data_IF_262735519425
#
_entry.id   IF_262735519425
#
_cell.length_a   1.000
_cell.length_b   1.000
_cell.length_c   1.000
_cell.angle_alpha   90.00
_cell.angle_beta   90.00
_cell.angle_gamma   90.00
#
_symmetry.space_group_name_H-M   'P 1'
#
loop_
_entity.id
_entity.type
_entity.pdbx_description
1 polymer ?
#
# COMPACT_ATOMS: atom_id res chain seq x y z
N UNK A 1 -14.46 -27.12 25.00
CA UNK A 1 -14.69 -26.26 24.02
C UNK A 1 -13.45 -25.72 23.40
N UNK A 2 -13.71 -26.09 21.68
CA UNK A 2 -12.60 -25.92 21.09
C UNK A 2 -12.28 -24.59 20.50
N UNK A 3 -11.05 -23.88 20.59
CA UNK A 3 -10.85 -22.85 20.28
C UNK A 3 -10.00 -23.19 19.09
N UNK A 4 -10.70 -22.71 17.73
CA UNK A 4 -10.21 -23.11 16.64
C UNK A 4 -8.47 -22.08 16.05
N UNK A 5 -7.45 -22.67 16.40
CA UNK A 5 -6.12 -22.39 16.13
C UNK A 5 -7.22 -22.29 14.36
N UNK A 6 -6.67 -20.77 13.70
CA UNK A 6 -6.63 -20.69 12.56
C UNK A 6 -5.58 -20.83 11.82
N UNK A 7 -5.07 -22.06 11.05
CA UNK A 7 -4.24 -22.36 10.28
C UNK A 7 -3.85 -21.58 9.25
N UNK A 8 -2.20 -21.20 9.91
CA UNK A 8 -1.57 -20.23 8.93
C UNK A 8 -1.12 -21.17 7.61
N UNK A 9 -1.94 -20.77 7.02
CA UNK A 9 -1.80 -21.05 5.36
C UNK A 9 -0.33 -21.09 5.20
N UNK A 10 0.53 -21.64 4.50
CA UNK A 10 2.07 -22.06 4.59
C UNK A 10 2.04 -21.44 2.63
N UNK A 11 1.06 -21.73 1.85
CA UNK A 11 0.99 -21.50 0.85
C UNK A 11 1.13 -20.38 0.32
N UNK A 12 0.38 -19.26 0.99
CA UNK A 12 0.27 -18.02 0.78
C UNK A 12 1.75 -16.87 1.04
N UNK A 13 2.71 -17.61 1.54
CA UNK A 13 3.69 -16.95 2.20
C UNK A 13 4.93 -16.05 0.82
N UNK A 14 4.27 -16.67 -0.34
CA UNK A 14 5.35 -15.90 -1.35
C UNK A 14 4.36 -15.14 -2.33
N UNK A 15 2.80 -14.64 -2.12
CA UNK A 15 1.97 -13.58 -2.59
C UNK A 15 1.81 -12.76 -2.07
N UNK A 16 2.27 -12.58 -0.91
CA UNK A 16 2.61 -11.01 0.00
C UNK A 16 3.73 -10.63 -0.29
N UNK A 17 5.01 -11.24 -0.14
CA UNK A 17 5.85 -10.90 -0.91
C UNK A 17 5.62 -10.30 -2.02
N UNK A 18 5.31 -10.78 -3.18
CA UNK A 18 5.34 -10.90 -4.63
C UNK A 18 4.51 -9.46 -4.40
N UNK A 19 3.30 -9.03 -4.23
CA UNK A 19 2.35 -7.89 -3.88
C UNK A 19 3.05 -6.94 -3.69
N UNK A 20 4.09 -7.06 -2.60
CA UNK A 20 5.29 -6.08 -1.99
C UNK A 20 6.19 -5.74 -2.97
N UNK A 21 6.49 -6.31 -4.12
CA UNK A 21 7.57 -5.76 -5.17
C UNK A 21 6.59 -5.33 -5.73
N UNK A 22 5.43 -5.80 -6.63
CA UNK A 22 4.70 -4.91 -7.49
C UNK A 22 4.11 -3.78 -7.01
N UNK A 23 3.97 -3.50 -5.70
CA UNK A 23 4.09 -2.07 -5.38
C UNK A 23 5.33 -1.01 -5.56
N UNK A 24 6.45 -1.81 -5.31
CA UNK A 24 7.85 -1.40 -4.98
C UNK A 24 7.87 -0.97 -6.60
N UNK A 25 7.50 -1.59 -7.55
CA UNK A 25 8.19 -1.38 -9.20
C UNK A 25 7.18 -0.40 -9.86
N UNK A 26 5.85 -0.29 -8.96
CA UNK A 26 4.89 0.16 -9.80
C UNK A 26 5.31 2.03 -9.53
N UNK A 27 5.83 2.14 -7.99
CA UNK A 27 6.16 3.58 -7.27
C UNK A 27 7.50 4.36 -7.75
N UNK A 28 8.09 3.03 -8.05
CA UNK A 28 9.83 3.19 -8.78
C UNK A 28 9.35 3.90 -10.61
N UNK A 29 8.38 2.88 -10.85
CA UNK A 29 8.12 3.63 -12.62
C UNK A 29 7.24 4.82 -12.19
N UNK A 30 6.92 5.37 -11.24
CA UNK A 30 5.87 6.47 -11.00
C UNK A 30 6.87 7.61 -10.72
N UNK A 31 7.99 7.48 -9.83
CA UNK A 31 8.88 7.97 -9.15
C UNK A 31 9.75 8.52 -10.88
N UNK A 32 9.85 7.45 -11.88
CA UNK A 32 10.86 7.66 -12.93
C UNK A 32 10.02 8.86 -13.85
N UNK A 33 8.48 8.46 -14.16
CA UNK A 33 7.96 9.19 -14.96
C UNK A 33 7.91 10.83 -14.37
N UNK A 34 8.02 10.81 -12.95
CA UNK A 34 7.88 12.20 -12.73
C UNK A 34 8.77 12.92 -13.10
N UNK A 35 10.23 12.22 -12.46
CA UNK A 35 11.42 12.41 -13.11
C UNK A 35 11.81 13.08 -14.38
N UNK A 36 11.13 12.13 -15.34
CA UNK A 36 11.61 11.96 -16.92
C UNK A 36 10.78 13.26 -17.40
N UNK A 37 9.39 13.87 -16.76
CA UNK A 37 8.74 14.77 -16.74
C UNK A 37 8.59 16.45 -16.49
N UNK A 38 9.61 16.08 -15.51
CA UNK A 38 9.94 17.21 -14.73
C UNK A 38 11.18 17.10 -13.79
N UNK A 39 12.24 17.21 -14.28
CA UNK A 39 13.48 16.89 -13.82
C UNK A 39 13.22 17.49 -12.34
N UNK A 40 12.98 18.52 -12.07
CA UNK A 40 12.65 19.70 -10.85
C UNK A 40 12.20 19.70 -9.97
N UNK A 41 11.16 18.10 -10.00
CA UNK A 41 10.11 18.27 -8.89
C UNK A 41 10.69 17.29 -7.84
N UNK A 42 10.48 18.02 -6.93
CA UNK A 42 10.73 17.66 -5.29
C UNK A 42 10.57 15.96 -5.37
N UNK A 43 10.64 15.53 -5.51
CA UNK A 43 9.98 13.31 -5.31
C UNK A 43 11.68 13.35 -5.33
N UNK A 44 11.62 12.32 -4.29
CA UNK A 44 12.42 10.97 -3.80
C UNK A 44 11.53 9.72 -3.70
N UNK A 45 12.26 9.14 -4.21
CA UNK A 45 12.53 7.39 -3.98
C UNK A 45 13.19 7.25 -2.67
N UNK A 46 12.46 6.77 -1.66
CA UNK A 46 13.10 6.46 -0.45
C UNK A 46 13.95 4.85 -0.88
N UNK A 47 15.15 4.51 -0.40
CA UNK A 47 15.81 3.79 -0.38
C UNK A 47 15.42 2.63 0.23
N UNK A 48 14.41 2.71 1.23
CA UNK A 48 13.90 2.21 2.47
C UNK A 48 12.84 1.10 2.06
N UNK A 49 12.43 1.10 0.58
CA UNK A 49 11.75 0.80 -0.10
C UNK A 49 11.33 -0.95 0.12
N UNK A 50 12.73 -1.61 0.22
CA UNK A 50 11.95 -3.28 0.47
C UNK A 50 12.16 -3.27 2.38
N UNK A 51 12.10 -2.40 3.06
CA UNK A 51 12.34 -2.52 4.40
C UNK A 51 11.03 -2.21 4.93
N UNK A 52 9.62 -1.20 4.00
CA UNK A 52 8.83 -1.04 3.98
C UNK A 52 7.19 -1.94 3.56
N UNK A 53 7.97 -2.58 2.56
CA UNK A 53 6.86 -3.32 2.08
C UNK A 53 7.22 -4.64 2.07
N UNK A 54 7.40 -4.93 3.26
CA UNK A 54 7.82 -6.26 3.40
C UNK A 54 6.25 -7.30 3.98
N UNK A 55 6.12 -8.39 3.70
CA UNK A 55 5.12 -9.28 3.93
C UNK A 55 4.44 -8.54 5.48
N UNK A 56 4.91 -8.65 6.11
CA UNK A 56 4.41 -8.23 7.76
C UNK A 56 4.32 -7.01 8.02
N UNK A 57 4.99 -6.00 7.03
CA UNK A 57 4.06 -4.45 7.14
C UNK A 57 2.64 -4.96 6.88
N UNK A 58 2.70 -5.51 4.93
CA UNK A 58 1.33 -5.40 4.77
C UNK A 58 0.49 -5.68 5.61
N UNK A 59 0.43 -6.83 6.16
CA UNK A 59 -0.71 -7.86 6.66
C UNK A 59 -0.53 -6.64 8.50
N UNK A 60 0.03 -6.00 9.11
CA UNK A 60 -0.10 -5.25 10.05
C UNK A 60 -0.68 -4.26 9.72
N UNK A 61 -0.23 -3.50 8.38
CA UNK A 61 -0.97 -1.77 8.32
C UNK A 61 -1.63 -1.96 7.61
N UNK A 62 -2.74 -2.85 6.86
CA UNK A 62 -3.96 -3.29 6.54
C UNK A 62 -4.72 -3.49 7.84
N UNK A 63 -3.93 -4.33 8.57
CA UNK A 63 -4.91 -4.69 9.77
C UNK A 63 -5.22 -3.64 10.57
N UNK A 64 -4.09 -2.42 10.55
CA UNK A 64 -4.37 -1.29 11.55
C UNK A 64 -5.40 -0.72 10.87
N UNK A 65 -5.29 0.06 9.47
CA UNK A 65 -6.71 0.49 8.81
C UNK A 65 -8.29 -0.36 9.23
N UNK A 66 -8.40 -1.36 8.86
CA UNK A 66 -9.69 -1.97 9.41
C UNK A 66 -10.02 -1.70 10.96
N UNK A 67 -9.12 -1.62 11.76
CA UNK A 67 -9.08 -1.85 12.91
C UNK A 67 -9.57 -0.34 13.74
N UNK A 68 -8.73 0.61 13.30
CA UNK A 68 -8.56 1.79 13.76
C UNK A 68 -9.25 3.07 12.79
N UNK A 69 -8.59 2.68 11.65
CA UNK A 69 -9.58 4.14 10.45
C UNK A 69 -10.89 3.99 10.09
N UNK A 70 -11.54 2.15 9.80
CA UNK A 70 -12.64 2.00 9.08
C UNK A 70 -13.96 2.27 9.70
N UNK A 71 -13.61 2.32 11.05
CA UNK A 71 -14.65 2.72 11.76
C UNK A 71 -15.03 4.47 11.95
N UNK A 72 -14.63 4.95 11.43
CA UNK A 72 -14.23 6.31 10.91
C UNK A 72 -14.53 6.61 9.64
N UNK A 73 -14.12 6.17 8.75
CA UNK A 73 -13.64 6.24 7.23
C UNK A 73 -14.37 4.99 6.50
N UNK A 74 -15.51 4.37 5.98
CA UNK A 74 -15.81 2.86 5.79
C UNK A 74 -16.43 2.90 4.62
N UNK A 75 -15.55 2.86 3.65
CA UNK A 75 -15.33 3.54 2.52
C UNK A 75 -15.33 2.06 1.68
N UNK A 76 -14.51 0.84 2.49
CA UNK A 76 -13.98 -0.13 1.79
C UNK A 76 -14.90 -1.37 2.60
N UNK A 77 -14.84 -2.32 1.81
CA UNK A 77 -16.08 -3.31 2.30
C UNK A 77 -14.72 -4.08 2.57
N UNK A 78 -14.92 -4.60 3.96
CA UNK A 78 -14.28 -5.43 4.82
C UNK A 78 -14.24 -6.85 4.43
N UNK A 79 -15.51 -7.20 4.47
CA UNK A 79 -15.39 -9.19 4.11
C UNK A 79 -14.77 -8.90 2.54
N UNK A 80 -14.83 -8.48 1.66
CA UNK A 80 -14.41 -8.44 0.22
C UNK A 80 -12.90 -8.03 0.28
N UNK A 81 -12.64 -7.22 0.86
CA UNK A 81 -10.76 -6.97 0.75
C UNK A 81 -9.75 -8.19 1.06
N UNK A 82 -9.44 -8.26 0.01
CA UNK A 82 -8.03 -9.70 0.21
C UNK A 82 -6.45 -8.70 -0.23
N UNK A 83 -5.71 -8.40 0.27
CA UNK A 83 -4.54 -8.29 0.51
C UNK A 83 -3.69 -9.23 -1.02
N UNK A 84 -3.94 -10.50 -1.45
CA UNK A 84 -3.73 -11.10 -2.53
C UNK A 84 -3.95 -10.61 -3.57
N UNK A 85 -5.21 -10.16 -4.11
CA UNK A 85 -6.26 -9.84 -4.99
C UNK A 85 -6.41 -8.70 -5.13
N UNK A 86 -6.69 -7.47 -4.37
CA UNK A 86 -6.74 -6.38 -4.09
C UNK A 86 -6.26 -5.37 -5.47
N UNK A 87 -6.98 -4.61 -6.31
CA UNK A 87 -6.41 -3.69 -7.24
C UNK A 87 -5.06 -2.93 -6.42
N UNK A 88 -4.08 -3.10 -6.64
CA UNK A 88 -2.45 -2.12 -6.21
C UNK A 88 -2.94 -0.99 -6.05
N UNK A 89 -3.45 0.27 -6.72
CA UNK A 89 -4.08 1.24 -6.05
C UNK A 89 -4.17 1.33 -4.81
N UNK A 90 -5.57 0.67 -4.85
CA UNK A 90 -6.13 0.20 -3.52
C UNK A 90 -5.21 -0.35 -2.28
N UNK A 91 -4.75 -1.27 -3.00
CA UNK A 91 -3.48 -1.63 -1.46
C UNK A 91 -2.05 -0.69 -0.88
N UNK A 92 -1.91 0.20 -1.90
CA UNK A 92 -1.25 1.08 -1.61
C UNK A 92 -1.60 1.93 -0.64
N UNK A 93 -2.81 2.39 -1.22
CA UNK A 93 -3.79 3.32 -0.18
C UNK A 93 -3.84 2.63 1.10
N UNK A 94 -4.72 1.60 1.15
CA UNK A 94 -5.06 0.83 2.07
C UNK A 94 -3.64 0.63 3.05
N UNK A 95 -2.24 0.22 2.37
CA UNK A 95 -1.39 -0.29 3.39
C UNK A 95 -0.52 0.91 4.06
N UNK A 96 -0.54 2.84 2.76
CA UNK A 96 -0.27 3.78 3.53
C UNK A 96 -1.25 4.60 5.00
N UNK A 97 -2.19 4.25 4.41
CA UNK A 97 -3.17 5.04 5.52
C UNK A 97 -2.80 3.96 6.84
N UNK A 98 -2.74 2.45 6.87
CA UNK A 98 -3.05 2.02 7.77
C UNK A 98 -1.52 2.27 8.56
N UNK A 99 -0.08 2.82 8.07
CA UNK A 99 0.87 3.22 8.59
C UNK A 99 0.90 4.30 9.62
N UNK A 100 0.13 5.29 9.37
CA UNK A 100 -0.24 6.56 10.30
C UNK A 100 -0.99 5.89 11.45
N UNK A 101 -1.39 4.65 11.69
CA UNK A 101 -1.62 4.00 13.02
C UNK A 101 -0.59 4.17 13.97
N UNK A 102 0.80 3.82 13.41
CA UNK A 102 1.64 3.75 14.14
C UNK A 102 2.90 5.20 13.92
N UNK A 103 3.00 5.30 15.09
CA UNK A 103 3.72 6.89 15.20
C UNK A 103 5.13 6.86 15.40
N UNK A 104 5.82 5.55 16.19
CA UNK A 104 7.03 5.24 16.48
C UNK A 104 7.67 3.97 15.91
N UNK A 105 7.48 3.35 15.06
CA UNK A 105 7.87 2.56 14.59
C UNK A 105 8.73 2.83 12.42
N UNK A 106 9.60 2.32 12.86
CA UNK A 106 10.40 2.82 11.51
C UNK A 106 9.94 3.15 10.05
N UNK A 107 9.53 1.76 9.94
CA UNK A 107 9.01 0.87 9.05
C UNK A 107 7.65 1.95 8.67
N UNK A 108 6.71 2.41 9.68
CA UNK A 108 5.48 3.10 9.49
C UNK A 108 5.91 4.64 9.26
N UNK A 109 7.41 5.42 9.91
CA UNK A 109 7.62 6.90 9.58
C UNK A 109 7.75 6.89 8.33
N UNK A 110 8.80 5.92 7.63
CA UNK A 110 9.89 5.61 6.26
C UNK A 110 8.56 5.41 5.10
N UNK A 111 7.31 4.38 5.54
CA UNK A 111 6.23 4.09 5.01
C UNK A 111 5.33 5.90 4.70
N UNK A 112 5.27 7.01 5.24
CA UNK A 112 5.02 8.07 4.90
C UNK A 112 5.32 8.86 3.56
N UNK A 113 6.96 8.37 3.39
CA UNK A 113 7.67 9.23 2.13
C UNK A 113 7.14 8.40 1.01
N UNK A 114 6.39 7.84 0.75
CA UNK A 114 5.53 7.47 -0.27
C UNK A 114 4.37 7.87 -0.78
N UNK A 115 3.45 8.44 0.01
CA UNK A 115 2.19 9.19 -0.32
C UNK A 115 2.42 9.93 -1.69
N UNK A 116 2.76 10.48 -1.64
CA UNK A 116 3.93 11.24 -3.02
C UNK A 116 3.53 10.68 -3.93
N UNK A 117 4.44 9.51 -4.25
CA UNK A 117 4.59 8.72 -5.13
C UNK A 117 3.19 8.07 -5.81
N UNK A 118 2.46 7.38 -4.28
CA UNK A 118 1.21 6.90 -4.15
C UNK A 118 -0.04 7.45 -4.95
N UNK A 119 -0.07 8.82 -4.57
CA UNK A 119 -0.71 9.76 -5.04
C UNK A 119 -0.97 9.57 -6.75
N UNK A 120 0.44 9.97 -7.11
CA UNK A 120 0.66 10.15 -8.81
C UNK A 120 0.20 8.89 -9.41
N UNK A 121 0.69 7.91 -8.91
CA UNK A 121 0.80 6.61 -9.39
C UNK A 121 -0.87 6.30 -9.34
N UNK A 122 -1.65 6.28 -8.27
CA UNK A 122 -2.87 5.98 -8.27
C UNK A 122 -3.51 6.68 -8.96
N UNK A 123 -3.35 8.63 -9.36
CA UNK A 123 -4.37 8.89 -10.03
C UNK A 123 -4.35 9.30 -11.62
N UNK A 124 -2.90 8.59 -12.22
CA UNK A 124 -2.44 8.40 -13.12
C UNK A 124 -3.11 7.38 -13.46
N UNK A 125 -3.98 6.11 -12.99
CA UNK A 125 -4.45 4.49 -13.20
C UNK A 125 -5.58 4.98 -14.14
N UNK A 126 -5.71 4.02 -15.34
CA UNK A 126 -6.91 4.49 -16.56
C UNK A 126 -8.29 4.53 -15.86
N UNK A 127 -8.80 3.81 -14.62
CA UNK A 127 -9.83 4.40 -13.76
C UNK A 127 -9.62 6.13 -13.57
N UNK A 128 -8.90 6.50 -13.07
CA UNK A 128 -8.67 7.85 -12.49
C UNK A 128 -8.73 8.70 -13.37
N UNK A 129 -8.17 8.39 -14.49
CA UNK A 129 -7.80 9.49 -15.73
C UNK A 129 -9.44 9.72 -16.79
N UNK A 130 -9.90 8.24 -16.89
CA UNK A 130 -11.33 8.53 -17.44
C UNK A 130 -12.08 9.62 -16.40
N UNK A 131 -12.45 9.31 -15.61
CA UNK A 131 -13.31 10.15 -14.64
C UNK A 131 -12.77 11.72 -15.00
N UNK A 132 -11.32 12.16 -14.77
CA UNK A 132 -10.90 13.59 -14.61
C UNK A 132 -10.98 14.23 -16.31
N UNK A 133 -11.25 13.27 -17.46
CA UNK A 133 -11.68 13.94 -18.74
C UNK A 133 -12.96 14.03 -19.29
N UNK A 134 -13.73 14.00 -18.14
CA UNK A 134 -15.02 14.18 -18.17
C UNK A 134 -15.41 15.85 -17.66
#
# INVERSE_FOLDING_TARGET
MSVGQGSFNLDNQGVLVHRGIEMIAELSLSYDLIKKNNPEAQVSFNTTADSVFTEANLVQFVQAYFSRLHAYIPIIHRPTFQIETAPLPLLISIFLFGSLCYASQDAAISARDFFDLAEVYIFSHLTFRRILQQ
#
